data_IF_772105844713
#
_entry.id   IF_772105844713
#
_cell.length_a   1.000
_cell.length_b   1.000
_cell.length_c   1.000
_cell.angle_alpha   90.00
_cell.angle_beta   90.00
_cell.angle_gamma   90.00
#
_symmetry.space_group_name_H-M   'P 1'
#
loop_
_entity.id
_entity.type
_entity.pdbx_description
1 polymer ?
#
# COMPACT_ATOMS: atom_id res chain seq x y z
N UNK A 1 -12.59 7.41 7.18
CA UNK A 1 -12.18 6.23 8.20
C UNK A 1 -10.94 6.63 8.23
N UNK A 2 -9.79 6.84 9.11
CA UNK A 2 -8.39 6.97 9.15
C UNK A 2 -7.94 5.80 8.72
N UNK A 3 -7.18 5.42 7.67
CA UNK A 3 -5.84 4.22 7.56
C UNK A 3 -5.41 3.51 8.81
N UNK A 4 -4.91 2.25 9.49
CA UNK A 4 -4.54 2.23 10.56
C UNK A 4 -2.83 1.82 9.71
N UNK A 5 -1.51 2.19 10.19
CA UNK A 5 -0.62 1.07 10.05
C UNK A 5 0.05 1.05 11.68
N UNK A 6 0.18 -0.20 11.55
CA UNK A 6 1.43 -0.91 12.14
C UNK A 6 2.61 -1.25 11.64
N UNK A 7 3.58 0.30 12.52
CA UNK A 7 4.99 0.51 12.23
C UNK A 7 5.40 -0.13 13.02
N UNK A 8 5.76 -1.53 13.64
CA UNK A 8 6.24 -2.09 14.36
C UNK A 8 6.82 -3.43 14.38
N UNK A 9 6.43 -3.62 12.60
CA UNK A 9 6.64 -5.31 12.46
C UNK A 9 6.99 -4.90 10.23
N UNK A 10 7.63 -6.08 10.36
CA UNK A 10 8.37 -6.19 8.53
C UNK A 10 7.42 -7.35 8.52
N UNK A 11 6.01 -7.13 7.63
CA UNK A 11 5.78 -6.16 6.83
C UNK A 11 5.54 -5.18 7.68
N UNK A 12 5.37 -3.98 7.06
CA UNK A 12 4.41 -2.41 7.75
C UNK A 12 2.53 -2.99 7.29
N UNK A 13 1.58 -3.30 7.83
CA UNK A 13 0.37 -3.18 7.50
C UNK A 13 -0.52 -2.08 7.40
N UNK A 14 -1.00 -2.04 6.33
CA UNK A 14 -2.02 -0.63 6.23
C UNK A 14 -3.52 -1.10 5.62
N UNK A 15 -4.41 -0.84 6.86
CA UNK A 15 -5.55 -1.39 6.88
C UNK A 15 -6.44 -0.15 6.52
N UNK A 16 -7.63 -0.16 5.59
CA UNK A 16 -8.76 1.06 5.79
C UNK A 16 -10.09 1.15 4.76
N UNK A 17 -10.44 1.68 4.93
CA UNK A 17 -11.96 1.75 3.83
C UNK A 17 -11.63 3.21 2.92
N UNK A 18 -12.61 3.40 1.97
CA UNK A 18 -12.74 4.21 1.35
C UNK A 18 -12.65 5.69 1.83
N UNK A 19 -12.00 6.50 1.59
CA UNK A 19 -11.80 8.08 2.37
C UNK A 19 -11.06 7.89 3.58
N UNK A 20 -9.72 8.37 3.52
CA UNK A 20 -8.60 9.21 3.69
C UNK A 20 -7.41 8.13 3.64
N UNK A 21 -6.32 9.30 2.99
CA UNK A 21 -5.11 9.12 2.53
C UNK A 21 -4.33 8.82 3.55
N UNK A 22 -3.26 7.88 4.08
CA UNK A 22 -2.11 7.75 5.00
C UNK A 22 -1.02 7.99 4.50
N UNK A 23 -0.30 8.53 5.62
CA UNK A 23 1.55 8.44 5.11
C UNK A 23 2.29 7.50 5.98
N UNK A 24 2.97 6.48 5.53
CA UNK A 24 3.75 5.69 6.06
C UNK A 24 5.48 6.29 6.25
N UNK A 25 5.38 7.03 7.00
CA UNK A 25 6.82 7.60 7.56
C UNK A 25 7.65 6.93 8.45
N UNK A 26 8.59 6.37 7.37
CA UNK A 26 9.66 5.78 7.30
C UNK A 26 11.03 6.06 6.55
N UNK A 27 12.28 6.72 7.19
CA UNK A 27 12.67 7.33 6.61
C UNK A 27 14.47 6.57 7.18
N UNK A 28 15.33 6.41 5.84
CA UNK A 28 14.94 5.70 4.27
C UNK A 28 14.33 4.22 4.62
N UNK A 29 13.35 3.45 3.43
CA UNK A 29 12.93 2.46 3.80
C UNK A 29 13.75 1.69 2.53
N UNK A 30 13.76 0.49 2.07
CA UNK A 30 14.43 -0.18 1.25
C UNK A 30 12.67 -1.25 1.00
N UNK A 31 11.52 -0.99 0.82
CA UNK A 31 10.94 -1.54 -0.11
C UNK A 31 11.60 -2.89 -0.88
N UNK A 32 10.93 -4.15 -0.57
CA UNK A 32 11.12 -5.41 -1.33
C UNK A 32 9.98 -5.70 -2.17
N UNK A 33 8.93 -5.47 -1.35
CA UNK A 33 7.61 -5.72 -2.27
C UNK A 33 6.52 -5.46 -1.47
N UNK A 34 5.38 -5.41 -2.00
CA UNK A 34 4.55 -5.57 -1.35
C UNK A 34 3.45 -6.43 -1.93
N UNK A 35 2.29 -6.87 -0.63
CA UNK A 35 0.87 -7.26 -1.24
C UNK A 35 -0.52 -6.61 -1.12
N UNK A 36 -1.01 -6.53 -1.80
CA UNK A 36 -2.59 -6.16 -1.73
C UNK A 36 -3.78 -7.58 -1.65
N UNK A 37 -4.31 -7.55 -0.34
CA UNK A 37 -5.58 -8.36 -0.15
C UNK A 37 -6.69 -7.76 0.06
N UNK A 38 -7.61 -8.11 0.57
CA UNK A 38 -9.12 -8.17 1.00
C UNK A 38 -9.86 -7.29 0.04
N UNK A 39 -9.86 -7.52 -1.19
CA UNK A 39 -10.18 -6.59 -2.38
C UNK A 39 -11.88 -7.01 -2.70
N UNK A 40 -12.46 -5.90 -2.07
CA UNK A 40 -14.30 -6.26 -2.01
C UNK A 40 -14.80 -6.08 -3.79
N UNK A 41 -14.67 -5.06 -4.02
CA UNK A 41 -15.34 -4.77 -5.10
C UNK A 41 -14.35 -4.46 -6.26
N UNK A 42 -14.93 -4.88 -7.55
CA UNK A 42 -13.90 -4.84 -8.67
C UNK A 42 -14.21 -3.38 -9.32
N UNK A 43 -13.09 -2.27 -9.34
CA UNK A 43 -13.17 -1.17 -9.49
C UNK A 43 -12.35 -0.59 -8.59
N UNK A 44 -12.14 -0.78 -7.20
CA UNK A 44 -11.31 -1.04 -6.08
C UNK A 44 -9.87 -0.30 -7.20
N UNK A 45 -9.30 0.69 -6.45
CA UNK A 45 -7.56 0.96 -6.66
C UNK A 45 -6.68 1.26 -5.55
N UNK A 46 -5.82 0.76 -5.58
CA UNK A 46 -4.16 1.31 -5.24
C UNK A 46 -3.48 2.03 -5.71
N UNK A 47 -3.53 3.36 -5.47
CA UNK A 47 -1.79 4.01 -5.58
C UNK A 47 -0.69 4.55 -4.97
N UNK A 48 0.28 3.99 -4.94
CA UNK A 48 1.33 4.65 -4.11
C UNK A 48 2.09 5.80 -4.67
N UNK A 49 2.74 6.61 -4.10
CA UNK A 49 2.81 8.05 -4.30
C UNK A 49 4.08 8.26 -3.11
N UNK A 50 5.13 8.35 -4.13
CA UNK A 50 6.72 8.96 -3.53
C UNK A 50 6.07 10.73 -1.97
N UNK A 51 7.28 10.71 -1.56
CA UNK A 51 6.84 12.02 -0.84
C UNK A 51 6.74 13.38 -2.09
N UNK A 52 7.51 13.38 -2.75
CA UNK A 52 7.57 14.17 -3.62
C UNK A 52 6.23 14.38 -4.57
N UNK A 53 5.23 13.41 -4.85
CA UNK A 53 4.42 13.50 -5.43
C UNK A 53 3.89 12.56 -6.52
N UNK A 54 5.07 11.66 -7.00
CA UNK A 54 5.04 10.88 -7.87
C UNK A 54 4.50 9.60 -7.79
N UNK A 55 3.36 9.22 -8.55
CA UNK A 55 2.80 7.74 -8.73
C UNK A 55 4.10 6.66 -9.12
N UNK A 56 4.66 6.18 -8.22
CA UNK A 56 5.51 4.96 -8.18
C UNK A 56 4.59 3.83 -8.09
N UNK A 57 3.13 3.40 -7.87
CA UNK A 57 2.56 2.45 -8.61
C UNK A 57 1.01 2.45 -8.48
N UNK A 58 0.22 2.08 -9.38
CA UNK A 58 -1.24 2.03 -9.94
C UNK A 58 -1.45 0.67 -9.99
N UNK A 59 -2.65 0.64 -9.63
CA UNK A 59 -3.54 -0.59 -9.94
C UNK A 59 -5.21 -0.79 -9.87
N UNK A 60 -5.88 -1.06 -10.22
CA UNK A 60 -7.20 -1.20 -10.44
C UNK A 60 -7.77 -2.63 -10.20
N UNK A 61 -8.48 -3.33 -9.06
CA UNK A 61 -9.37 -4.43 -8.89
C UNK A 61 -9.76 -4.73 -10.46
N UNK A 62 -9.42 -5.67 -11.03
CA UNK A 62 -10.08 -6.17 -12.12
C UNK A 62 -11.77 -7.32 -11.63
N UNK A 63 -11.55 -7.77 -10.28
CA UNK A 63 -12.89 -8.65 -9.76
C UNK A 63 -12.88 -8.34 -8.20
N UNK A 64 -13.83 -8.80 -8.08
CA UNK A 64 -14.13 -8.80 -6.07
C UNK A 64 -13.47 -9.99 -6.17
N UNK A 65 -12.69 -10.15 -4.72
CA UNK A 65 -12.58 -11.57 -3.93
C UNK A 65 -11.12 -10.97 -3.15
N UNK A 66 -10.91 -11.78 -1.95
CA UNK A 66 -9.23 -11.92 -1.71
C UNK A 66 -7.93 -12.66 -2.51
N UNK A 67 -8.07 -11.74 -3.29
CA UNK A 67 -6.94 -11.93 -4.42
C UNK A 67 -5.30 -11.22 -4.00
N UNK A 68 -4.86 -12.16 -2.70
CA UNK A 68 -2.98 -12.02 -2.67
C UNK A 68 -2.60 -11.64 -4.09
N UNK A 69 -2.28 -10.36 -4.63
CA UNK A 69 -0.87 -10.57 -5.39
C UNK A 69 -0.28 -9.77 -4.61
N UNK A 70 1.15 -10.76 -4.86
CA UNK A 70 2.70 -9.60 -4.72
C UNK A 70 3.39 -8.99 -6.08
N UNK A 71 3.66 -8.21 -5.49
CA UNK A 71 4.15 -6.83 -6.84
C UNK A 71 5.63 -6.76 -6.10
N UNK A 72 6.68 -7.14 -7.02
CA UNK A 72 8.08 -6.69 -6.71
C UNK A 72 8.48 -5.44 -6.92
N UNK A 73 9.00 -5.09 -5.88
CA UNK A 73 9.35 -3.14 -5.39
C UNK A 73 10.27 -2.96 -4.94
N UNK A 74 11.09 -2.30 -6.15
CA UNK A 74 13.21 -2.10 -5.72
C UNK A 74 13.40 -1.08 -6.05
N UNK A 75 13.14 -0.49 -4.84
CA UNK A 75 13.46 1.13 -4.96
C UNK A 75 13.51 1.58 -3.25
N UNK A 76 14.79 2.60 -3.11
CA UNK A 76 14.57 3.11 -1.84
C UNK A 76 13.16 4.40 -1.97
N UNK A 77 12.49 4.18 -1.14
CA UNK A 77 11.80 5.36 -1.07
C UNK A 77 11.50 5.99 0.21
N UNK A 78 11.47 7.66 -0.21
CA UNK A 78 12.12 8.50 1.18
C UNK A 78 10.40 8.55 1.47
N UNK A 79 9.69 8.14 2.10
CA UNK A 79 8.57 7.81 2.79
C UNK A 79 7.67 7.40 1.55
N UNK A 80 6.43 6.70 2.05
CA UNK A 80 5.72 6.36 0.98
C UNK A 80 4.26 6.62 1.59
N UNK A 81 3.33 7.04 0.39
CA UNK A 81 1.73 7.73 0.95
C UNK A 81 1.04 6.53 -0.30
N UNK A 82 0.08 5.77 0.98
CA UNK A 82 -1.00 5.26 0.18
C UNK A 82 -1.52 6.23 -0.20
N UNK A 83 -2.31 6.29 -1.18
CA UNK A 83 -3.21 7.03 -1.61
C UNK A 83 -4.60 6.16 -2.08
N UNK A 84 -5.41 6.26 -1.61
CA UNK A 84 -6.88 5.88 -2.17
C UNK A 84 -7.05 4.36 -2.83
N UNK A 85 -6.71 3.44 -1.44
CA UNK A 85 -7.18 1.66 -0.89
C UNK A 85 -8.82 1.82 -0.92
N UNK A 86 -9.55 1.94 -1.69
CA UNK A 86 -10.68 1.91 -1.98
C UNK A 86 -11.07 0.21 -1.52
N UNK A 87 -11.13 -0.07 -0.03
CA UNK A 87 -11.37 -1.03 0.97
C UNK A 87 -9.92 -1.97 0.74
N UNK A 88 -9.40 -2.54 1.68
CA UNK A 88 -8.07 -3.34 1.65
C UNK A 88 -7.16 -3.60 3.06
N UNK A 89 -6.22 -4.70 2.65
CA UNK A 89 -4.97 -4.95 3.15
C UNK A 89 -3.93 -4.64 2.28
N UNK A 90 -2.91 -3.61 2.57
CA UNK A 90 -1.51 -3.44 1.97
C UNK A 90 -0.33 -3.91 2.77
N UNK A 91 0.51 -5.08 2.61
CA UNK A 91 1.83 -5.44 3.38
C UNK A 91 2.60 -5.05 2.59
N UNK A 92 3.46 -4.16 3.21
CA UNK A 92 4.18 -2.97 2.93
C UNK A 92 6.18 -4.07 3.21
N UNK A 93 6.68 -4.83 2.69
CA UNK A 93 7.65 -5.66 2.52
C UNK A 93 9.03 -4.76 2.68
N UNK A 94 9.54 -4.81 3.82
CA UNK A 94 10.91 -4.00 4.24
C UNK A 94 12.15 -4.96 3.99
N UNK A 95 12.95 -4.74 3.07
CA UNK A 95 14.84 -4.92 3.49
C UNK A 95 15.30 -4.85 4.24
N UNK A 96 15.75 -5.85 5.20
CA UNK A 96 16.62 -5.41 6.64
C UNK A 96 18.10 -4.90 5.83
#
# INVERSE_FOLDING_TARGET
>A
MALTVAKTANPYKVTGTTATDTEITANPVWVQGFTWADVTTAGDKLSLTDKAGNTVYLNTASGAGNEEKEYPFGLPCAGLRCDDMDSGTLLVYLKP
#
